data_IF_134010271349
#
_entry.id   IF_134010271349
#
_cell.length_a   1.000
_cell.length_b   1.000
_cell.length_c   1.000
_cell.angle_alpha   90.00
_cell.angle_beta   90.00
_cell.angle_gamma   90.00
#
_symmetry.space_group_name_H-M   'P 1'
#
loop_
_entity.id
_entity.type
_entity.pdbx_description
1 polymer ?
#
# COMPACT_ATOMS: atom_id res chain seq x y z
N UNK A 1 -39.15 58.92 16.56
CA UNK A 1 -39.50 58.79 15.06
C UNK A 1 -38.66 57.78 14.56
N UNK A 2 -38.64 56.34 14.06
CA UNK A 2 -37.93 55.85 13.32
C UNK A 2 -37.71 55.95 12.06
N UNK A 3 -36.82 56.28 11.46
CA UNK A 3 -36.63 56.77 10.16
C UNK A 3 -36.99 55.42 9.08
N UNK A 4 -37.95 55.62 8.38
CA UNK A 4 -38.98 55.13 7.54
C UNK A 4 -37.73 55.55 6.07
N UNK A 5 -36.40 54.59 5.94
CA UNK A 5 -36.37 55.08 4.36
C UNK A 5 -37.00 54.04 3.40
N UNK A 6 -37.79 54.92 2.59
CA UNK A 6 -38.26 54.20 0.90
C UNK A 6 -37.03 53.98 -0.16
N UNK A 7 -36.83 53.29 -0.07
CA UNK A 7 -35.75 52.64 -0.97
C UNK A 7 -36.89 52.43 -2.55
N UNK A 8 -36.50 52.72 -4.11
CA UNK A 8 -36.98 52.73 -4.98
C UNK A 8 -36.78 51.35 -4.98
N UNK A 9 -37.16 50.92 -6.49
CA UNK A 9 -37.37 49.35 -7.05
C UNK A 9 -35.46 48.59 -7.17
N UNK A 10 -35.01 49.74 -7.87
CA UNK A 10 -33.22 49.35 -7.78
C UNK A 10 -32.53 49.29 -6.70
N UNK A 11 -33.12 50.18 -5.42
CA UNK A 11 -31.97 50.10 -4.12
C UNK A 11 -32.85 48.63 -3.40
N UNK A 12 -34.06 48.07 -3.82
CA UNK A 12 -34.28 47.50 -3.03
C UNK A 12 -33.63 46.18 -3.45
N UNK A 13 -33.74 46.07 -4.65
CA UNK A 13 -32.74 45.10 -5.10
C UNK A 13 -31.32 45.01 -5.12
N UNK A 14 -30.79 46.24 -4.76
CA UNK A 14 -29.39 45.82 -4.00
C UNK A 14 -29.10 45.69 -3.04
N UNK A 15 -30.21 45.61 -1.59
CA UNK A 15 -30.26 45.84 -0.66
C UNK A 15 -30.32 43.84 -0.83
N UNK A 16 -31.66 43.23 -1.62
CA UNK A 16 -31.89 42.13 -1.36
C UNK A 16 -30.41 41.35 -2.11
N UNK A 17 -29.63 41.70 -2.79
CA UNK A 17 -28.61 41.36 -3.48
C UNK A 17 -27.09 41.96 -2.48
N UNK A 18 -27.29 42.14 -1.82
CA UNK A 18 -26.08 42.63 -0.75
C UNK A 18 -26.50 41.33 1.05
N UNK A 19 -27.58 41.45 0.52
CA UNK A 19 -28.42 40.13 2.33
C UNK A 19 -28.00 38.99 1.50
N UNK A 20 -28.70 38.58 0.32
CA UNK A 20 -27.97 37.28 -0.45
C UNK A 20 -26.80 36.96 -0.58
N UNK A 21 -25.99 38.44 -0.53
CA UNK A 21 -24.37 37.97 -1.02
C UNK A 21 -23.81 37.61 0.73
N UNK A 22 -24.43 38.73 1.88
CA UNK A 22 -23.85 38.76 3.17
C UNK A 22 -24.19 37.06 3.98
N UNK A 23 -25.42 36.47 3.31
CA UNK A 23 -25.80 34.93 3.90
C UNK A 23 -24.92 34.00 3.00
N UNK A 24 -24.60 34.38 1.56
CA UNK A 24 -23.92 33.34 1.26
C UNK A 24 -22.57 33.33 1.86
N UNK A 25 -21.97 34.30 2.41
CA UNK A 25 -20.90 34.20 2.45
C UNK A 25 -20.43 33.67 4.03
N UNK A 26 -21.91 34.20 5.03
CA UNK A 26 -22.06 33.37 6.42
C UNK A 26 -22.21 31.76 6.15
N UNK A 27 -22.99 31.18 5.12
CA UNK A 27 -22.86 30.20 5.11
C UNK A 27 -21.86 29.40 4.70
N UNK A 28 -20.94 29.99 3.61
CA UNK A 28 -19.66 29.49 3.29
C UNK A 28 -18.49 29.53 4.50
N UNK A 29 -18.35 30.41 4.97
CA UNK A 29 -18.01 30.27 6.55
C UNK A 29 -17.86 29.14 7.20
N UNK A 30 -19.52 28.52 7.25
CA UNK A 30 -19.82 27.97 8.32
C UNK A 30 -19.35 26.34 7.86
N UNK A 31 -19.82 26.28 6.78
CA UNK A 31 -19.33 25.07 5.79
C UNK A 31 -17.75 25.03 5.47
N UNK A 32 -16.95 25.93 6.06
CA UNK A 32 -15.57 25.93 5.57
C UNK A 32 -15.26 25.83 7.41
N UNK A 33 -15.25 26.24 8.00
CA UNK A 33 -15.15 26.00 9.44
C UNK A 33 -15.57 24.61 9.93
N UNK A 34 -16.99 23.97 9.58
CA UNK A 34 -17.15 22.45 9.63
C UNK A 34 -16.08 21.44 8.94
N UNK A 35 -16.04 21.78 7.72
CA UNK A 35 -14.63 21.20 7.12
C UNK A 35 -13.33 21.02 7.55
N UNK A 36 -12.96 22.55 8.42
CA UNK A 36 -12.03 22.40 9.03
C UNK A 36 -11.81 21.77 10.27
N UNK A 37 -12.81 21.65 11.07
CA UNK A 37 -13.32 20.92 12.05
C UNK A 37 -13.87 19.22 12.10
N UNK A 38 -13.49 18.57 10.16
CA UNK A 38 -13.67 17.29 10.31
C UNK A 38 -15.17 16.88 10.43
N UNK A 39 -15.97 17.61 10.46
CA UNK A 39 -17.99 17.57 10.62
C UNK A 39 -18.39 16.83 9.20
N UNK A 40 -18.20 16.04 8.82
CA UNK A 40 -18.59 15.25 7.72
C UNK A 40 -19.61 14.96 7.69
N UNK A 41 -20.52 14.39 8.53
CA UNK A 41 -21.65 14.45 8.77
C UNK A 41 -22.77 15.57 8.73
N UNK A 42 -22.26 16.11 9.68
CA UNK A 42 -22.39 17.66 9.76
C UNK A 42 -22.86 18.23 8.10
N UNK A 43 -22.00 18.36 7.16
CA UNK A 43 -21.92 18.94 6.14
C UNK A 43 -22.57 18.09 5.45
N UNK A 44 -23.17 16.55 5.25
CA UNK A 44 -23.82 15.73 4.27
C UNK A 44 -25.17 15.69 5.27
N UNK A 45 -25.41 16.72 5.93
CA UNK A 45 -26.98 16.60 6.16
C UNK A 45 -27.58 17.91 6.29
N UNK A 46 -26.56 19.05 6.11
CA UNK A 46 -27.34 20.36 5.80
C UNK A 46 -27.66 20.44 4.27
N UNK A 47 -27.22 18.94 3.22
CA UNK A 47 -27.77 19.20 1.89
C UNK A 47 -28.53 18.04 1.64
N UNK A 48 -28.76 17.07 2.64
CA UNK A 48 -29.52 16.24 2.30
C UNK A 48 -30.98 16.44 1.80
N UNK A 49 -31.93 15.83 1.16
CA UNK A 49 -31.56 15.01 -0.17
C UNK A 49 -30.92 15.15 -0.92
N UNK A 50 -29.52 14.99 -1.07
CA UNK A 50 -28.46 15.25 -2.19
C UNK A 50 -29.42 15.12 -3.74
N UNK A 51 -29.69 14.42 -3.80
CA UNK A 51 -30.70 14.51 -4.94
C UNK A 51 -31.44 15.73 -5.70
N UNK A 52 -31.65 16.64 -4.49
CA UNK A 52 -32.56 18.32 -4.72
C UNK A 52 -31.15 19.35 -4.92
N UNK A 53 -30.21 19.24 -4.00
CA UNK A 53 -28.37 19.80 -4.31
C UNK A 53 -28.80 21.07 -5.08
N UNK A 54 -28.89 20.36 -6.63
CA UNK A 54 -29.55 21.15 -8.18
C UNK A 54 -30.41 22.75 -7.50
N UNK A 55 -31.14 22.86 -6.83
CA UNK A 55 -31.72 23.98 -6.52
C UNK A 55 -31.27 24.48 -5.16
N UNK A 56 -30.59 23.94 -4.77
CA UNK A 56 -29.98 25.13 -4.54
C UNK A 56 -28.65 26.26 -4.28
N UNK A 57 -28.32 27.41 -3.81
CA UNK A 57 -27.82 28.62 -4.19
C UNK A 57 -26.28 28.28 -4.68
N UNK A 58 -25.99 27.13 -3.99
CA UNK A 58 -24.46 26.54 -4.06
C UNK A 58 -24.31 25.34 -5.72
N UNK A 59 -25.28 25.41 -6.24
CA UNK A 59 -25.65 23.89 -7.41
C UNK A 59 -24.52 24.65 -8.58
N UNK A 60 -24.06 25.67 -8.55
CA UNK A 60 -23.05 26.66 -9.65
C UNK A 60 -21.70 26.97 -8.67
N UNK A 61 -21.43 26.60 -7.49
CA UNK A 61 -20.64 26.94 -6.61
C UNK A 61 -19.24 25.43 -6.57
N UNK A 62 -18.77 25.82 -7.80
CA UNK A 62 -17.55 24.19 -7.23
C UNK A 62 -16.70 24.08 -6.86
N UNK A 63 -16.51 25.33 -5.67
CA UNK A 63 -15.36 25.01 -4.50
C UNK A 63 -16.65 24.71 -3.42
N UNK A 64 -17.47 25.40 -2.62
CA UNK A 64 -18.63 24.15 -1.99
C UNK A 64 -18.81 23.14 -2.28
N UNK A 65 -19.45 22.71 -3.48
CA UNK A 65 -19.96 21.36 -4.22
C UNK A 65 -18.52 20.52 -4.20
N UNK A 66 -17.25 20.67 -4.11
CA UNK A 66 -16.32 19.97 -4.06
C UNK A 66 -15.61 19.55 -2.77
N UNK A 67 -16.42 20.76 -1.65
CA UNK A 67 -16.42 20.31 -0.26
C UNK A 67 -17.30 19.31 -0.04
N UNK A 68 -18.41 19.88 -0.25
CA UNK A 68 -19.65 18.62 -0.23
C UNK A 68 -19.36 16.96 -0.71
N UNK A 69 -18.75 17.22 -2.12
CA UNK A 69 -18.08 15.65 -2.43
C UNK A 69 -17.63 14.63 -1.68
N UNK A 70 -16.32 15.97 -1.14
CA UNK A 70 -15.07 15.35 -0.52
C UNK A 70 -15.99 14.81 1.07
N UNK A 71 -16.58 15.82 1.57
CA UNK A 71 -17.53 15.29 2.93
C UNK A 71 -17.94 13.80 2.74
N UNK A 72 -19.16 13.63 1.82
CA UNK A 72 -19.85 12.54 1.43
C UNK A 72 -18.65 11.37 0.87
N UNK A 73 -17.83 11.58 0.71
CA UNK A 73 -16.29 10.56 -0.28
C UNK A 73 -16.29 10.02 1.48
N UNK A 74 -15.55 11.17 2.42
CA UNK A 74 -15.09 10.50 3.73
C UNK A 74 -16.58 9.31 4.22
N UNK A 75 -17.43 9.73 4.31
CA UNK A 75 -18.81 8.90 5.14
C UNK A 75 -18.71 7.93 4.30
N UNK A 76 -18.36 7.48 3.04
CA UNK A 76 -18.80 6.23 2.08
C UNK A 76 -17.55 5.48 2.76
N UNK A 77 -16.43 5.38 3.74
CA UNK A 77 -15.41 4.63 3.82
C UNK A 77 -16.18 3.53 4.45
N UNK A 78 -15.23 2.75 4.70
CA UNK A 78 -15.84 1.23 5.33
C UNK A 78 -14.54 1.08 6.76
N UNK A 79 -13.63 2.08 6.65
CA UNK A 79 -12.89 2.18 7.78
C UNK A 79 -13.37 2.35 9.06
N UNK A 80 -14.29 3.22 8.88
CA UNK A 80 -14.89 3.79 10.31
C UNK A 80 -16.32 3.02 10.78
N UNK A 81 -16.59 1.83 9.91
CA UNK A 81 -17.76 0.44 10.21
C UNK A 81 -17.42 -0.25 11.57
N UNK A 82 -17.97 -0.34 12.17
CA UNK A 82 -17.78 -1.60 13.05
C UNK A 82 -17.75 -2.94 12.79
N UNK A 83 -16.43 -3.54 13.17
CA UNK A 83 -16.39 -4.98 12.52
C UNK A 83 -17.32 -5.35 13.41
N UNK A 84 -17.80 -5.50 14.76
CA UNK A 84 -19.16 -6.17 14.71
C UNK A 84 -20.50 -6.10 14.53
N UNK A 85 -20.55 -5.25 13.91
CA UNK A 85 -21.53 -4.88 12.33
C UNK A 85 -21.63 -5.56 11.11
N UNK A 86 -20.09 -5.81 10.82
CA UNK A 86 -19.41 -6.14 9.58
C UNK A 86 -19.76 -8.16 9.62
N UNK A 87 -19.75 -8.36 11.01
CA UNK A 87 -20.01 -9.70 11.27
C UNK A 87 -21.44 -10.39 10.44
N UNK A 88 -22.24 -9.49 11.06
CA UNK A 88 -23.79 -9.47 11.11
C UNK A 88 -23.98 -9.80 9.43
N UNK A 89 -24.36 -10.64 8.75
CA UNK A 89 -24.96 -10.59 7.45
C UNK A 89 -25.71 -9.34 7.10
N UNK A 90 -27.09 -9.34 7.96
CA UNK A 90 -28.06 -8.29 7.37
C UNK A 90 -27.79 -7.20 7.45
N UNK A 91 -26.73 -6.52 8.61
CA UNK A 91 -26.00 -5.33 9.32
C UNK A 91 -25.34 -4.94 7.87
N UNK A 92 -24.23 -5.95 7.72
CA UNK A 92 -23.19 -5.74 6.50
C UNK A 92 -23.97 -5.09 5.31
N UNK A 93 -24.78 -6.01 4.79
CA UNK A 93 -26.12 -5.32 3.72
C UNK A 93 -26.27 -4.05 3.75
N UNK A 94 -26.87 -3.96 4.85
CA UNK A 94 -27.42 -2.05 5.25
C UNK A 94 -26.47 -1.25 4.71
N UNK A 95 -25.19 -1.71 6.11
CA UNK A 95 -23.93 -0.38 5.61
C UNK A 95 -23.33 -0.83 4.05
N UNK A 96 -22.99 -1.60 3.45
CA UNK A 96 -22.60 -1.47 1.97
C UNK A 96 -23.20 -1.05 0.99
N UNK A 97 -24.85 -0.82 1.19
CA UNK A 97 -25.70 0.06 0.65
C UNK A 97 -25.69 1.10 0.90
N UNK A 98 -25.65 1.52 2.31
CA UNK A 98 -26.03 2.92 2.53
C UNK A 98 -24.05 3.53 2.28
N UNK A 99 -23.24 2.93 2.11
CA UNK A 99 -21.76 3.40 1.71
C UNK A 99 -21.95 3.30 0.34
N UNK A 100 -22.44 2.68 -0.39
CA UNK A 100 -22.59 2.47 -2.36
C UNK A 100 -23.06 3.87 -2.29
N UNK A 101 -24.44 4.14 -1.75
CA UNK A 101 -25.26 5.49 -2.17
C UNK A 101 -24.65 6.41 -1.90
N UNK A 102 -23.72 6.62 -0.86
CA UNK A 102 -22.53 7.97 -0.63
C UNK A 102 -21.90 7.97 -1.72
N UNK A 103 -21.42 7.03 -2.10
CA UNK A 103 -20.44 6.85 -3.66
C UNK A 103 -20.89 7.55 -4.45
N UNK A 104 -22.10 6.78 -4.78
CA UNK A 104 -22.94 7.68 -5.88
C UNK A 104 -23.51 9.10 -5.97
N UNK A 105 -23.65 9.41 -5.04
CA UNK A 105 -23.91 10.75 -4.55
C UNK A 105 -22.71 11.68 -4.27
N UNK A 106 -21.86 11.06 -3.79
CA UNK A 106 -20.07 11.87 -4.03
C UNK A 106 -19.55 12.18 -5.28
N UNK A 107 -20.09 11.33 -6.09
CA UNK A 107 -19.64 11.37 -7.81
C UNK A 107 -20.58 11.79 -8.44
N UNK A 108 -21.86 11.87 -8.37
CA UNK A 108 -22.65 13.17 -9.02
C UNK A 108 -22.15 14.38 -8.51
N UNK A 109 -21.91 14.57 -7.45
CA UNK A 109 -21.28 16.19 -7.13
C UNK A 109 -20.28 16.50 -8.08
N UNK A 110 -19.51 15.79 -7.66
CA UNK A 110 -17.44 15.69 -8.60
C UNK A 110 -18.04 16.25 -9.89
N UNK A 111 -19.19 15.12 -10.60
CA UNK A 111 -19.61 15.31 -11.99
C UNK A 111 -19.81 16.87 -12.28
N UNK A 112 -20.86 17.50 -11.47
CA UNK A 112 -21.19 18.88 -11.15
C UNK A 112 -19.80 19.79 -11.07
N UNK A 113 -18.91 19.51 -10.79
CA UNK A 113 -17.96 20.24 -10.61
C UNK A 113 -17.12 20.46 -11.83
N UNK A 114 -17.29 19.34 -12.86
CA UNK A 114 -16.37 19.15 -13.92
C UNK A 114 -17.17 19.59 -15.05
N UNK A 115 -18.42 19.97 -14.71
CA UNK A 115 -18.78 20.78 -15.77
C UNK A 115 -19.08 22.37 -16.14
N UNK A 116 -18.71 22.50 -14.63
CA UNK A 116 -18.09 24.60 -14.24
C UNK A 116 -17.26 24.82 -14.05
N UNK A 117 -16.02 23.78 -13.81
CA UNK A 117 -14.69 24.21 -13.84
C UNK A 117 -13.93 23.28 -14.31
N UNK A 118 -13.99 23.91 -15.69
CA UNK A 118 -13.24 22.91 -16.61
C UNK A 118 -11.77 22.80 -16.16
N UNK A 119 -10.81 24.03 -15.85
CA UNK A 119 -9.68 24.65 -15.51
C UNK A 119 -9.18 23.30 -14.53
N UNK A 120 -9.99 23.07 -13.28
CA UNK A 120 -9.26 22.44 -12.27
C UNK A 120 -10.18 20.93 -12.36
N UNK A 121 -10.37 20.48 -13.90
CA UNK A 121 -11.22 18.87 -14.12
C UNK A 121 -10.42 18.19 -13.65
N UNK A 122 -9.45 17.92 -14.08
CA UNK A 122 -7.99 16.82 -13.34
C UNK A 122 -8.20 16.72 -11.73
N UNK A 123 -8.45 17.57 -11.20
CA UNK A 123 -8.72 17.09 -9.48
C UNK A 123 -10.21 16.59 -9.80
N UNK A 124 -10.82 16.87 -10.20
CA UNK A 124 -12.18 16.51 -10.13
C UNK A 124 -12.23 14.89 -10.15
N UNK A 125 -12.12 14.80 -11.71
CA UNK A 125 -11.28 13.59 -11.94
C UNK A 125 -10.59 12.24 -10.96
N UNK A 126 -9.65 12.99 -10.30
CA UNK A 126 -8.78 12.35 -9.34
C UNK A 126 -9.88 12.09 -8.26
N UNK A 127 -10.08 13.09 -7.61
CA UNK A 127 -11.52 12.80 -6.44
C UNK A 127 -12.30 11.62 -6.76
N UNK A 128 -12.95 11.45 -7.66
CA UNK A 128 -13.75 10.53 -8.55
C UNK A 128 -13.24 8.99 -7.97
N UNK A 129 -11.82 9.46 -9.16
CA UNK A 129 -11.42 8.02 -9.12
C UNK A 129 -10.78 7.49 -7.33
N UNK A 130 -10.04 8.16 -6.60
CA UNK A 130 -9.76 7.91 -5.14
C UNK A 130 -11.21 7.53 -4.34
N UNK A 131 -12.16 7.79 -4.44
CA UNK A 131 -13.66 6.82 -3.97
C UNK A 131 -13.44 5.49 -4.02
N UNK A 132 -13.26 5.61 -5.76
CA UNK A 132 -13.21 4.02 -5.83
C UNK A 132 -12.18 2.93 -5.84
N UNK A 133 -10.65 4.01 -5.32
CA UNK A 133 -9.31 3.28 -4.89
C UNK A 133 -9.84 3.20 -3.75
N UNK A 134 -10.31 4.13 -3.00
CA UNK A 134 -10.23 3.87 -1.51
C UNK A 134 -11.26 2.65 -1.10
N UNK A 135 -12.76 1.77 -1.56
CA UNK A 135 -13.62 1.05 -1.32
C UNK A 135 -12.59 0.13 -1.84
N UNK A 136 -12.15 0.25 -2.97
CA UNK A 136 -11.29 -1.08 -3.00
C UNK A 136 -9.88 -1.96 -2.27
N UNK A 137 -9.38 -1.10 -1.65
CA UNK A 137 -8.67 -1.12 -0.33
C UNK A 137 -8.95 -1.40 0.65
N UNK A 138 -10.18 -1.17 1.03
CA UNK A 138 -10.95 -1.33 1.97
C UNK A 138 -11.49 -2.88 2.03
N UNK A 139 -12.04 -3.00 0.58
CA UNK A 139 -12.82 -4.22 0.53
C UNK A 139 -11.65 -5.35 0.69
N UNK A 140 -10.92 -5.05 -0.24
CA UNK A 140 -9.92 -6.14 -0.32
C UNK A 140 -9.19 -6.29 1.09
N UNK A 141 -8.39 -5.05 1.74
CA UNK A 141 -7.54 -5.80 2.68
C UNK A 141 -8.59 -5.98 4.01
N UNK A 142 -10.14 -6.22 3.68
CA UNK A 142 -10.94 -6.43 4.53
C UNK A 142 -11.89 -8.16 4.09
N UNK A 143 -11.04 -9.31 4.02
CA UNK A 143 -11.13 -10.37 3.08
C UNK A 143 -12.07 -11.13 3.89
N UNK A 144 -11.74 -11.42 5.19
CA UNK A 144 -13.14 -12.15 6.13
C UNK A 144 -14.43 -11.31 5.91
N UNK A 145 -14.43 -10.49 5.47
CA UNK A 145 -15.85 -10.15 5.52
C UNK A 145 -17.15 -10.41 3.74
N UNK A 146 -15.79 -10.67 2.69
CA UNK A 146 -15.96 -11.36 1.93
C UNK A 146 -17.33 -10.35 1.60
N UNK A 147 -17.18 -8.80 0.43
CA UNK A 147 -18.03 -7.42 0.69
C UNK A 147 -18.81 -7.57 -0.42
N UNK A 148 -18.39 -8.38 -1.24
CA UNK A 148 -19.22 -7.79 -2.61
C UNK A 148 -18.33 -9.00 -3.64
N UNK A 149 -19.09 -9.35 -4.58
CA UNK A 149 -18.78 -10.27 -5.61
C UNK A 149 -17.85 -9.64 -6.34
N UNK A 150 -16.98 -10.60 -7.24
CA UNK A 150 -15.91 -10.62 -8.14
C UNK A 150 -16.27 -8.93 -9.32
N UNK A 151 -17.15 -9.51 -9.62
CA UNK A 151 -18.07 -8.12 -10.94
C UNK A 151 -17.94 -6.88 -10.48
N UNK A 152 -18.74 -6.80 -9.14
CA UNK A 152 -19.02 -5.54 -8.14
C UNK A 152 -17.25 -4.77 -7.86
N UNK A 153 -16.23 -5.82 -7.34
CA UNK A 153 -14.83 -4.99 -7.39
C UNK A 153 -14.24 -4.70 -8.74
N UNK A 154 -14.33 -5.57 -9.68
CA UNK A 154 -13.80 -5.11 -10.94
C UNK A 154 -14.74 -4.09 -11.70
N UNK A 155 -16.02 -3.95 -11.25
CA UNK A 155 -16.40 -2.28 -11.54
C UNK A 155 -15.76 -1.16 -11.36
N UNK A 156 -15.66 -1.16 -9.79
CA UNK A 156 -14.96 0.05 -8.71
C UNK A 156 -13.51 0.34 -9.57
N UNK A 157 -12.91 -0.86 -9.70
CA UNK A 157 -11.70 -1.12 -10.32
C UNK A 157 -11.46 -0.43 -11.50
N UNK A 158 -12.37 -0.93 -12.44
CA UNK A 158 -12.11 -0.35 -13.79
C UNK A 158 -12.77 1.15 -13.62
N UNK A 159 -13.89 1.99 -12.83
CA UNK A 159 -13.98 3.35 -12.82
C UNK A 159 -12.88 4.01 -12.24
N UNK A 160 -12.06 3.55 -11.10
CA UNK A 160 -10.79 3.86 -10.83
C UNK A 160 -9.83 4.34 -11.52
N UNK A 161 -9.28 3.37 -12.52
CA UNK A 161 -8.45 3.42 -13.54
C UNK A 161 -8.73 4.34 -14.49
N UNK A 162 -9.72 4.14 -14.81
CA UNK A 162 -10.29 5.20 -15.94
C UNK A 162 -10.25 6.61 -15.47
N UNK A 163 -10.55 7.03 -14.08
CA UNK A 163 -10.67 8.43 -14.05
C UNK A 163 -9.02 8.94 -13.56
N UNK A 164 -8.60 7.93 -12.95
CA UNK A 164 -7.01 8.37 -12.81
C UNK A 164 -6.43 8.71 -14.19
N UNK A 165 -6.71 7.46 -15.27
CA UNK A 165 -6.04 8.05 -16.32
C UNK A 165 -6.42 9.22 -17.39
N UNK A 166 -7.79 9.37 -17.36
CA UNK A 166 -8.27 10.78 -17.25
C UNK A 166 -7.56 11.82 -16.72
N UNK A 167 -7.88 11.97 -15.76
CA UNK A 167 -6.70 12.88 -15.21
C UNK A 167 -5.52 13.22 -15.27
N UNK A 168 -4.87 12.29 -15.45
CA UNK A 168 -3.44 11.93 -16.16
C UNK A 168 -3.43 12.59 -17.55
N UNK A 169 -3.93 12.35 -18.29
CA UNK A 169 -4.62 13.02 -19.84
C UNK A 169 -4.51 14.31 -19.51
N UNK A 170 -4.80 15.18 -18.29
CA UNK A 170 -4.81 16.59 -18.62
C UNK A 170 -3.77 17.40 -17.95
N UNK A 171 -2.98 16.14 -16.83
CA UNK A 171 -2.24 16.83 -15.62
C UNK A 171 -1.14 15.41 -15.59
N UNK A 172 -0.48 15.44 -16.72
CA UNK A 172 0.97 13.80 -16.46
C UNK A 172 1.52 14.14 -15.17
N UNK A 173 1.93 15.24 -14.35
CA UNK A 173 2.70 15.57 -13.09
C UNK A 173 2.33 15.07 -11.85
N UNK A 174 1.54 14.82 -12.06
CA UNK A 174 -0.31 14.14 -10.80
C UNK A 174 0.55 12.77 -10.05
N UNK A 175 2.26 12.86 -9.34
CA UNK A 175 2.21 11.93 -8.59
C UNK A 175 1.18 10.83 -7.76
N UNK A 176 0.93 11.30 -6.95
CA UNK A 176 -0.27 10.78 -6.38
C UNK A 176 -1.43 9.52 -7.41
N UNK A 177 -1.83 10.04 -8.26
CA UNK A 177 -2.33 9.64 -9.06
C UNK A 177 -1.80 8.48 -9.75
N UNK A 178 -0.42 8.56 -10.42
CA UNK A 178 0.33 7.69 -11.28
C UNK A 178 0.88 6.78 -10.02
N UNK A 179 0.99 7.22 -8.69
CA UNK A 179 1.31 6.19 -8.04
C UNK A 179 0.18 5.10 -7.50
N UNK A 180 -1.35 5.05 -7.12
CA UNK A 180 -2.20 4.44 -7.54
C UNK A 180 -3.05 3.77 -8.45
N UNK A 181 -2.43 4.54 -9.40
CA UNK A 181 -2.89 3.53 -10.87
C UNK A 181 -1.19 2.53 -10.56
N UNK A 182 -0.43 2.78 -10.15
CA UNK A 182 0.38 1.62 -10.00
C UNK A 182 0.03 0.62 -8.72
N UNK A 183 0.03 0.68 -7.68
CA UNK A 183 -0.98 0.08 -6.71
C UNK A 183 -1.53 -1.01 -7.00
N UNK A 184 -2.93 -0.32 -7.61
CA UNK A 184 -4.25 -0.41 -8.06
C UNK A 184 -3.60 -1.99 -8.70
N UNK A 185 -2.82 -2.04 -9.83
CA UNK A 185 -2.13 -3.18 -10.92
C UNK A 185 -1.54 -4.10 -10.30
N UNK A 186 -0.75 -3.70 -9.05
CA UNK A 186 0.63 -4.61 -8.45
C UNK A 186 -0.50 -5.39 -7.16
N UNK A 187 -1.02 -5.01 -6.59
CA UNK A 187 -1.60 -5.33 -5.21
C UNK A 187 -2.94 -5.39 -5.19
N UNK A 188 -4.36 -5.20 -5.82
CA UNK A 188 -5.63 -5.00 -6.23
C UNK A 188 -5.63 -6.16 -7.26
N UNK A 189 -5.06 -6.07 -8.36
CA UNK A 189 -5.48 -6.44 -9.66
C UNK A 189 -5.80 -8.05 -9.40
N UNK A 190 -4.58 -8.36 -9.20
CA UNK A 190 -4.13 -9.95 -8.50
C UNK A 190 -5.24 -10.71 -7.91
N UNK A 191 -6.24 -10.07 -7.16
CA UNK A 191 -6.60 -10.70 -5.86
C UNK A 191 -8.35 -10.31 -6.12
N UNK A 192 -8.09 -9.91 -7.34
CA UNK A 192 -10.13 -9.79 -8.09
C UNK A 192 -9.87 -10.68 -9.00
N UNK A 193 -9.04 -11.30 -9.94
CA UNK A 193 -8.73 -11.66 -11.16
C UNK A 193 -7.93 -12.88 -11.12
N UNK A 194 -8.47 -13.87 -11.55
CA UNK A 194 -8.09 -15.32 -11.47
C UNK A 194 -6.63 -15.57 -12.37
N UNK A 195 -7.15 -15.24 -13.54
CA UNK A 195 -5.91 -15.51 -14.62
C UNK A 195 -4.84 -14.65 -14.52
N UNK A 196 -3.45 -15.79 -14.38
CA UNK A 196 -2.58 -15.52 -13.98
C UNK A 196 -1.84 -14.61 -15.14
N UNK A 197 -1.80 -15.06 -16.59
CA UNK A 197 -0.55 -14.11 -17.36
C UNK A 197 -1.71 -12.77 -17.18
N UNK A 198 -2.81 -12.82 -17.61
CA UNK A 198 -3.26 -11.26 -17.77
C UNK A 198 -3.09 -9.89 -16.68
N UNK A 199 -2.90 -11.12 -15.08
CA UNK A 199 -2.25 -10.41 -13.90
C UNK A 199 -0.93 -10.47 -14.02
N UNK A 200 -0.29 -10.88 -14.45
CA UNK A 200 1.45 -10.46 -14.75
C UNK A 200 1.31 -8.91 -15.65
N UNK A 201 1.11 -8.92 -16.87
CA UNK A 201 1.04 -8.45 -17.73
C UNK A 201 0.57 -6.84 -17.29
N UNK A 202 -0.87 -6.44 -16.08
CA UNK A 202 -1.48 -5.60 -15.96
C UNK A 202 -0.38 -5.22 -14.30
N UNK A 203 0.34 -6.31 -13.62
CA UNK A 203 1.40 -5.58 -12.81
C UNK A 203 2.17 -5.19 -13.25
N UNK A 204 3.05 -5.27 -14.79
CA UNK A 204 4.12 -4.92 -15.53
C UNK A 204 3.60 -3.46 -16.07
N UNK A 205 2.32 -3.60 -16.51
CA UNK A 205 1.96 -1.87 -16.62
C UNK A 205 2.15 -1.07 -14.99
N UNK A 206 1.57 -1.49 -13.88
CA UNK A 206 1.90 -1.31 -12.64
C UNK A 206 2.98 -0.75 -12.35
N UNK A 207 4.08 -1.16 -12.95
CA UNK A 207 5.51 -1.28 -12.59
C UNK A 207 5.95 0.15 -13.36
N UNK A 208 5.48 0.38 -14.44
CA UNK A 208 5.59 1.02 -15.31
C UNK A 208 5.07 2.93 -14.97
N UNK A 209 4.04 2.45 -13.96
CA UNK A 209 3.44 3.50 -13.38
C UNK A 209 4.26 4.33 -12.01
N UNK A 210 4.64 3.03 -11.37
CA UNK A 210 5.39 3.45 -10.39
C UNK A 210 6.73 3.40 -10.74
N UNK A 211 7.23 3.82 -11.96
CA UNK A 211 9.12 3.84 -12.11
C UNK A 211 8.61 5.74 -12.75
N UNK A 212 7.33 6.08 -13.09
CA UNK A 212 7.31 7.40 -13.32
C UNK A 212 6.66 8.21 -12.33
N UNK A 213 6.28 7.44 -11.21
CA UNK A 213 5.95 8.53 -10.29
C UNK A 213 7.63 8.54 -9.48
N UNK A 214 8.85 7.59 -9.35
CA UNK A 214 10.31 7.67 -8.97
C UNK A 214 10.70 9.24 -10.48
N UNK A 215 10.60 8.78 -11.43
CA UNK A 215 11.26 9.60 -12.47
C UNK A 215 10.60 11.25 -12.10
N UNK A 216 9.25 11.46 -11.89
CA UNK A 216 8.46 12.86 -11.53
C UNK A 216 9.32 13.79 -10.12
N UNK A 217 9.53 12.41 -9.04
CA UNK A 217 9.63 12.62 -8.18
C UNK A 217 11.28 13.31 -8.07
N UNK A 218 12.02 12.60 -9.07
CA UNK A 218 13.62 13.42 -9.02
C UNK A 218 13.45 14.88 -9.79
N UNK A 219 12.60 14.96 -10.10
CA UNK A 219 12.53 15.95 -11.12
C UNK A 219 12.00 17.10 -9.81
N UNK A 220 11.15 16.93 -9.14
CA UNK A 220 10.51 17.74 -8.10
C UNK A 220 11.40 19.06 -7.65
N UNK A 221 10.86 20.08 -6.81
CA UNK A 221 11.96 20.77 -5.99
C UNK A 221 11.71 19.99 -4.55
N UNK A 222 13.13 20.42 -3.73
CA UNK A 222 12.86 20.03 -2.61
C UNK A 222 11.50 19.69 -1.39
N UNK A 223 10.92 21.29 -1.71
CA UNK A 223 9.69 21.48 -0.60
C UNK A 223 8.79 20.53 -1.52
N UNK A 224 8.50 20.21 -2.54
CA UNK A 224 7.15 19.51 -3.30
C UNK A 224 7.97 17.75 -3.17
N UNK A 225 9.12 17.55 -2.93
CA UNK A 225 9.34 16.24 -2.82
C UNK A 225 8.53 15.68 -1.60
N UNK A 226 9.08 16.32 -0.62
CA UNK A 226 8.32 16.56 1.14
C UNK A 226 7.30 15.88 1.00
N UNK A 227 6.38 16.72 0.35
CA UNK A 227 4.85 16.32 0.22
C UNK A 227 4.28 14.97 -0.96
N UNK A 228 5.13 14.73 -1.50
CA UNK A 228 5.23 13.34 -2.11
C UNK A 228 6.16 12.05 -1.91
N UNK A 229 7.06 11.96 -0.97
CA UNK A 229 8.10 11.31 -0.26
C UNK A 229 7.48 9.61 0.15
N UNK A 230 6.16 9.84 0.29
CA UNK A 230 5.22 8.52 0.87
C UNK A 230 5.05 8.04 -0.67
N UNK A 231 4.69 8.56 -1.68
CA UNK A 231 4.47 7.98 -2.71
C UNK A 231 5.47 7.32 -3.55
N UNK A 232 6.73 7.80 -3.04
CA UNK A 232 8.24 7.69 -3.74
C UNK A 232 8.32 6.73 -3.26
N UNK A 233 8.60 6.81 -1.74
CA UNK A 233 9.11 5.60 -1.17
C UNK A 233 8.36 4.25 -1.70
N UNK A 234 7.03 4.70 -1.36
CA UNK A 234 6.24 3.21 -1.58
C UNK A 234 6.42 2.68 -2.81
N UNK A 235 6.50 3.78 -3.94
CA UNK A 235 6.50 2.63 -5.05
C UNK A 235 8.04 2.20 -5.51
N UNK A 236 9.11 3.11 -4.65
CA UNK A 236 10.54 1.71 -4.39
C UNK A 236 10.12 0.07 -3.72
N UNK A 237 9.98 0.81 -2.70
CA UNK A 237 8.99 -0.60 -1.97
C UNK A 237 8.27 -1.72 -2.82
N UNK A 238 7.23 -1.47 -3.32
CA UNK A 238 6.15 -1.85 -4.30
C UNK A 238 7.27 -2.63 -5.59
N UNK A 239 7.54 -2.04 -6.28
CA UNK A 239 8.15 -2.26 -7.44
C UNK A 239 9.32 -3.74 -6.94
N UNK A 240 10.10 -3.24 -6.04
CA UNK A 240 10.99 -4.39 -5.17
C UNK A 240 10.51 -5.51 -4.70
N UNK A 241 9.61 -5.55 -4.25
CA UNK A 241 8.54 -6.43 -3.62
C UNK A 241 8.08 -7.45 -4.36
N UNK A 242 7.63 -6.94 -5.70
CA UNK A 242 6.77 -7.65 -6.99
C UNK A 242 8.29 -8.63 -7.48
N UNK A 243 8.88 -7.54 -7.64
CA UNK A 243 10.12 -8.19 -8.27
C UNK A 243 11.09 -9.54 -7.22
N UNK A 244 11.14 -9.48 -6.16
CA UNK A 244 11.22 -10.52 -5.06
C UNK A 244 10.10 -11.81 -5.17
N UNK A 245 9.12 -11.56 -5.07
CA UNK A 245 7.93 -12.36 -4.92
C UNK A 245 7.38 -12.49 -6.19
N UNK A 246 7.90 -12.38 -7.17
CA UNK A 246 7.67 -13.08 -8.49
C UNK A 246 8.44 -14.49 -8.80
N UNK A 247 9.30 -14.25 -8.00
CA UNK A 247 10.66 -15.68 -7.97
C UNK A 247 10.16 -16.64 -6.78
N UNK A 248 8.75 -17.14 -7.67
CA UNK A 248 8.05 -18.32 -6.23
C UNK A 248 9.41 -19.56 -6.51
N UNK A 249 8.56 -20.62 -5.33
CA UNK A 249 9.29 -21.69 -5.02
C UNK A 249 10.79 -22.04 -4.66
N UNK A 250 11.68 -20.59 -4.41
CA UNK A 250 13.25 -20.73 -4.64
C UNK A 250 12.98 -21.88 -3.06
N UNK A 251 12.84 -21.67 -1.93
CA UNK A 251 12.88 -22.61 -0.37
C UNK A 251 12.66 -23.50 -0.86
N UNK A 252 11.53 -24.03 -1.58
CA UNK A 252 11.13 -25.50 -1.53
C UNK A 252 12.45 -26.22 -2.66
N UNK A 253 13.16 -25.45 -3.69
CA UNK A 253 14.64 -26.20 -4.29
C UNK A 253 15.36 -25.84 -3.50
N UNK A 254 15.60 -25.16 -2.67
CA UNK A 254 16.76 -25.16 -1.81
C UNK A 254 16.70 -26.12 -0.79
N UNK A 255 15.43 -26.52 -0.25
CA UNK A 255 15.30 -28.10 0.50
C UNK A 255 15.36 -28.85 0.12
N UNK A 256 15.61 -28.94 -1.37
CA UNK A 256 15.73 -30.45 -1.71
C UNK A 256 17.03 -30.52 -2.09
N UNK A 257 17.63 -29.55 -2.85
CA UNK A 257 19.14 -29.68 -2.82
C UNK A 257 19.77 -30.10 -1.45
N UNK A 258 19.21 -29.39 -0.28
CA UNK A 258 19.78 -29.33 0.79
C UNK A 258 20.07 -30.90 1.55
N UNK A 259 18.89 -31.55 1.05
CA UNK A 259 18.80 -32.76 1.42
C UNK A 259 19.44 -33.59 0.31
N UNK A 260 20.20 -33.29 0.13
CA UNK A 260 21.05 -34.51 -1.33
C UNK A 260 19.61 -35.06 -2.67
N UNK A 261 18.75 -34.03 -2.73
CA UNK A 261 17.95 -35.16 -3.06
C UNK A 261 17.49 -34.26 -5.12
N UNK A 262 18.52 -33.55 -5.20
CA UNK A 262 18.39 -32.98 -6.59
C UNK A 262 19.83 -32.10 -7.15
N UNK A 263 20.61 -33.46 -8.03
CA UNK A 263 21.80 -32.29 -8.82
C UNK A 263 21.28 -31.30 -9.79
N UNK A 264 20.10 -31.14 -10.76
CA UNK A 264 20.24 -30.95 -11.57
C UNK A 264 18.69 -30.14 -11.97
N UNK A 265 18.32 -29.66 -10.68
CA UNK A 265 17.07 -28.25 -11.14
C UNK A 265 17.66 -27.34 -10.47
N UNK A 266 16.89 -26.06 -11.28
CA UNK A 266 17.01 -25.15 -11.29
C UNK A 266 16.26 -24.82 -9.70
N UNK A 267 17.11 -23.45 -8.95
CA UNK A 267 16.81 -23.31 -7.69
C UNK A 267 15.78 -22.19 -7.98
N UNK A 268 15.40 -21.51 -9.18
CA UNK A 268 14.38 -20.41 -9.16
C UNK A 268 13.86 -21.04 -10.49
N UNK A 269 12.52 -21.07 -10.84
CA UNK A 269 11.48 -21.32 -11.74
C UNK A 269 11.88 -20.12 -12.89
N UNK A 270 11.68 -20.55 -14.00
CA UNK A 270 11.62 -19.49 -14.93
C UNK A 270 9.90 -19.09 -15.28
N UNK A 271 9.79 -18.48 -14.53
CA UNK A 271 8.31 -17.72 -14.27
C UNK A 271 8.14 -16.56 -15.61
N UNK A 272 7.48 -15.57 -15.49
CA UNK A 272 7.74 -14.40 -16.47
C UNK A 272 8.62 -13.47 -16.60
N UNK A 273 9.58 -13.79 -15.61
CA UNK A 273 10.92 -12.40 -14.99
C UNK A 273 12.19 -13.95 -14.88
N UNK A 274 13.29 -13.24 -15.54
CA UNK A 274 14.61 -13.97 -15.58
C UNK A 274 14.71 -13.74 -14.31
N UNK A 275 15.51 -14.75 -13.11
CA UNK A 275 15.72 -14.84 -11.78
C UNK A 275 17.10 -13.68 -11.72
N UNK A 276 17.73 -13.11 -12.38
CA UNK A 276 18.80 -12.45 -12.77
C UNK A 276 18.20 -11.13 -12.32
N UNK A 277 17.42 -11.00 -13.67
CA UNK A 277 16.91 -9.83 -13.75
C UNK A 277 16.30 -9.13 -12.55
N UNK A 278 14.94 -10.19 -12.12
CA UNK A 278 14.26 -10.06 -10.94
C UNK A 278 14.32 -9.70 -9.93
N UNK A 279 16.14 -10.56 -9.30
CA UNK A 279 16.87 -10.02 -7.94
C UNK A 279 17.44 -8.71 -8.05
N UNK A 280 17.80 -8.46 -9.30
CA UNK A 280 19.08 -6.92 -9.35
C UNK A 280 18.18 -6.00 -9.25
N UNK A 281 16.71 -5.87 -10.01
CA UNK A 281 16.05 -5.04 -9.72
C UNK A 281 15.45 -4.74 -8.27
N UNK A 282 15.11 -5.63 -7.71
CA UNK A 282 14.53 -5.56 -6.25
C UNK A 282 15.72 -5.53 -5.47
N UNK A 283 16.83 -5.43 -6.02
CA UNK A 283 18.07 -4.89 -5.02
C UNK A 283 18.16 -3.88 -5.12
N UNK A 284 18.02 -2.81 -6.49
CA UNK A 284 18.36 -1.62 -6.65
C UNK A 284 17.27 -0.95 -6.00
N UNK A 285 15.97 -0.85 -6.14
CA UNK A 285 14.81 -0.39 -5.53
C UNK A 285 14.78 -0.49 -3.99
N UNK A 286 15.54 -1.78 -3.85
CA UNK A 286 14.76 -2.19 -1.79
C UNK A 286 16.38 -1.07 -1.01
N UNK A 287 17.78 -1.04 -1.63
CA UNK A 287 18.44 -0.97 -1.34
C UNK A 287 18.57 1.05 -1.31
N UNK A 288 18.01 1.46 -2.23
CA UNK A 288 17.45 3.16 -2.92
C UNK A 288 16.47 3.35 -1.66
N UNK A 289 14.81 2.40 -1.58
CA UNK A 289 14.01 2.79 -0.06
C UNK A 289 15.18 2.88 1.41
N UNK A 290 16.18 2.04 1.54
CA UNK A 290 16.55 2.16 2.34
C UNK A 290 17.36 3.24 2.60
N UNK A 291 18.26 3.55 1.81
CA UNK A 291 19.13 4.72 1.68
C UNK A 291 17.99 6.12 2.26
N UNK A 292 17.09 6.31 1.08
CA UNK A 292 16.17 7.62 1.47
C UNK A 292 15.43 7.54 2.22
N UNK A 293 15.19 6.60 3.48
CA UNK A 293 14.43 6.57 4.89
C UNK A 293 15.99 6.44 5.95
N UNK A 294 17.12 5.83 5.73
CA UNK A 294 18.05 5.76 6.79
C UNK A 294 19.01 6.97 6.73
N UNK A 295 19.24 7.66 5.35
CA UNK A 295 19.81 8.68 5.12
C UNK A 295 21.57 8.29 4.75
N UNK A 296 21.80 6.80 4.81
CA UNK A 296 23.39 6.03 4.56
C UNK A 296 22.98 5.10 3.68
N UNK A 297 24.03 4.91 2.76
CA UNK A 297 23.57 3.05 1.54
C UNK A 297 23.58 2.20 2.97
N UNK A 298 23.60 0.84 2.43
CA UNK A 298 23.35 -0.10 3.16
C UNK A 298 24.12 -0.63 2.88
N UNK A 299 24.98 -0.89 2.23
CA UNK A 299 26.56 -1.10 1.73
C UNK A 299 27.63 -0.62 2.95
N UNK A 300 27.67 0.50 3.09
CA UNK A 300 28.22 1.43 3.97
C UNK A 300 28.33 1.08 5.54
N UNK A 301 26.93 0.66 5.69
CA UNK A 301 26.55 0.71 7.24
C UNK A 301 26.43 -0.38 7.82
N UNK A 302 25.49 -1.23 6.94
CA UNK A 302 24.97 -2.47 7.54
C UNK A 302 25.85 -3.41 8.59
N UNK A 303 27.30 -3.64 8.23
CA UNK A 303 28.34 -4.69 9.61
C UNK A 303 28.21 -3.43 10.65
N UNK A 304 28.01 -1.92 10.65
CA UNK A 304 28.56 -1.19 12.12
C UNK A 304 26.63 -1.44 12.79
N UNK A 305 25.72 -0.97 11.74
CA UNK A 305 24.65 -0.55 12.47
C UNK A 305 24.33 -1.11 13.50
N UNK A 306 23.75 -0.66 14.28
CA UNK A 306 23.10 -1.00 15.91
C UNK A 306 21.34 -0.72 15.54
N UNK A 307 20.55 -1.73 16.32
CA UNK A 307 19.09 -1.61 16.84
C UNK A 307 19.00 0.09 16.69
N UNK A 308 19.39 0.26 18.06
CA UNK A 308 19.45 2.07 18.77
C UNK A 308 19.93 2.76 17.97
N UNK A 309 20.49 2.56 16.29
CA UNK A 309 20.84 3.61 15.49
C UNK A 309 19.38 3.71 14.43
N UNK A 310 18.86 2.55 14.38
CA UNK A 310 17.77 2.53 13.12
C UNK A 310 16.60 3.08 14.21
N UNK A 311 16.57 3.24 15.37
CA UNK A 311 15.78 3.46 16.27
C UNK A 311 15.29 5.06 16.38
N UNK A 312 16.14 5.95 16.17
CA UNK A 312 16.72 6.91 16.00
C UNK A 312 16.32 7.84 15.22
N UNK A 313 16.03 7.17 13.44
CA UNK A 313 15.62 7.17 12.58
C UNK A 313 14.10 6.98 12.30
N UNK A 314 13.83 6.41 13.01
CA UNK A 314 12.01 4.93 12.94
C UNK A 314 10.98 6.06 12.78
N UNK A 315 11.01 7.25 13.34
CA UNK A 315 9.67 8.46 13.33
C UNK A 315 9.81 8.66 11.87
N UNK A 316 10.82 8.68 10.71
CA UNK A 316 10.43 9.57 9.88
C UNK A 316 10.48 8.07 8.76
N UNK A 317 10.17 7.05 9.19
CA UNK A 317 10.22 5.93 8.02
C UNK A 317 8.83 5.86 7.68
N UNK A 318 8.80 5.71 5.85
CA UNK A 318 7.55 5.76 5.07
C UNK A 318 7.21 4.04 5.32
N UNK A 319 7.92 2.71 5.13
CA UNK A 319 8.22 1.48 4.99
C UNK A 319 8.18 1.58 6.79
N UNK A 320 7.81 0.33 7.06
CA UNK A 320 8.24 0.22 8.62
C UNK A 320 9.39 -0.52 8.39
N UNK A 321 10.33 -0.49 9.38
CA UNK A 321 11.54 -0.51 9.04
C UNK A 321 11.74 -1.99 9.48
N UNK A 322 10.92 -3.41 10.55
CA UNK A 322 11.46 -4.40 10.77
C UNK A 322 10.81 -4.79 9.13
N UNK A 323 9.93 -4.10 8.28
CA UNK A 323 9.52 -5.09 7.23
C UNK A 323 10.49 -5.34 6.54
N UNK A 324 11.13 -3.61 6.00
CA UNK A 324 11.99 -3.60 5.32
C UNK A 324 13.47 -4.05 5.62
N UNK A 325 13.92 -4.06 6.62
CA UNK A 325 15.15 -4.85 6.69
C UNK A 325 15.28 -6.23 6.56
N UNK A 326 13.95 -6.72 7.23
CA UNK A 326 13.31 -7.84 6.59
C UNK A 326 13.36 -8.81 4.76
N UNK A 327 13.15 -8.18 4.59
CA UNK A 327 12.84 -7.63 3.08
C UNK A 327 13.99 -8.06 2.55
N UNK A 328 15.04 -7.39 2.89
CA UNK A 328 16.59 -6.69 2.46
C UNK A 328 16.95 -8.41 3.03
N UNK A 329 17.04 -8.84 4.31
CA UNK A 329 17.93 -9.77 4.30
C UNK A 329 17.31 -11.24 3.76
N UNK A 330 16.03 -11.32 3.35
CA UNK A 330 15.29 -12.42 2.40
C UNK A 330 16.11 -12.05 0.55
N UNK A 331 16.30 -10.92 0.37
CA UNK A 331 16.78 -11.10 -1.15
C UNK A 331 18.05 -10.81 -1.29
N UNK A 332 18.72 -10.41 0.18
CA UNK A 332 20.04 -10.96 -0.06
C UNK A 332 21.02 -12.33 0.08
N UNK A 333 19.94 -12.98 0.49
CA UNK A 333 19.60 -14.64 1.07
C UNK A 333 19.45 -15.63 0.04
N UNK A 334 18.09 -14.73 -1.06
CA UNK A 334 17.69 -15.20 -2.26
C UNK A 334 19.31 -15.11 -3.70
N UNK A 335 20.12 -13.82 -3.44
CA UNK A 335 21.02 -13.93 -4.15
C UNK A 335 22.16 -14.49 -3.70
N UNK A 336 22.39 -15.20 -3.19
CA UNK A 336 23.73 -15.65 -2.26
C UNK A 336 23.25 -17.11 -3.31
N UNK A 337 21.76 -17.91 -3.33
CA UNK A 337 21.94 -19.21 -3.85
C UNK A 337 21.61 -18.74 -4.93
N UNK A 338 21.19 -17.85 -5.61
CA UNK A 338 21.43 -17.26 -6.86
C UNK A 338 23.10 -17.83 -7.33
N UNK A 339 23.82 -17.03 -7.00
CA UNK A 339 25.36 -17.16 -6.88
C UNK A 339 25.62 -18.13 -7.13
N UNK A 340 24.98 -19.35 -6.08
CA UNK A 340 25.58 -20.85 -5.82
C UNK A 340 25.17 -21.75 -7.17
N UNK A 341 23.70 -21.08 -7.73
CA UNK A 341 22.87 -21.92 -8.66
C UNK A 341 23.83 -21.34 -9.98
N UNK A 342 24.42 -20.29 -10.12
CA UNK A 342 25.01 -20.49 -11.41
C UNK A 342 26.94 -20.40 -11.03
N UNK A 343 27.09 -21.41 -10.01
CA UNK A 343 28.61 -21.75 -9.52
C UNK A 343 29.38 -20.63 -9.57
N UNK A 344 28.99 -19.36 -8.86
CA UNK A 344 29.99 -18.50 -8.50
C UNK A 344 30.99 -19.01 -7.19
N UNK A 345 32.48 -18.67 -8.05
CA UNK A 345 33.40 -19.31 -7.25
C UNK A 345 33.93 -18.05 -6.29
N UNK A 346 33.59 -16.76 -6.47
CA UNK A 346 33.81 -15.63 -5.09
C UNK A 346 33.09 -15.94 -4.12
N UNK A 347 33.92 -16.58 -3.18
CA UNK A 347 33.75 -16.85 -1.86
C UNK A 347 33.49 -15.26 -1.33
N UNK A 348 34.77 -14.53 -1.32
CA UNK A 348 33.94 -13.39 -0.61
C UNK A 348 32.85 -12.59 -0.82
N UNK A 349 32.66 -12.46 -2.31
CA UNK A 349 31.26 -12.01 -2.98
C UNK A 349 29.85 -12.70 -2.21
N UNK A 350 29.97 -14.19 -1.97
CA UNK A 350 28.89 -14.71 -1.81
C UNK A 350 29.02 -15.07 0.20
N UNK A 351 30.21 -15.01 0.98
CA UNK A 351 29.86 -14.65 2.31
C UNK A 351 29.42 -12.74 2.46
N UNK A 352 29.72 -11.83 1.27
CA UNK A 352 29.01 -10.65 1.64
C UNK A 352 27.78 -10.97 1.79
N UNK A 353 27.14 -11.30 1.13
CA UNK A 353 25.64 -11.50 1.14
C UNK A 353 24.90 -12.45 1.64
N UNK A 354 25.66 -13.37 2.70
CA UNK A 354 24.89 -14.04 3.79
C UNK A 354 25.48 -13.26 5.54
N UNK A 355 26.07 -12.56 5.09
CA UNK A 355 26.21 -12.01 6.37
C UNK A 355 25.85 -10.34 6.40
N UNK A 356 25.49 -9.81 5.25
CA UNK A 356 24.08 -8.89 5.25
C UNK A 356 23.07 -9.65 5.32
N UNK A 357 22.48 -10.63 4.90
CA UNK A 357 20.81 -11.21 4.92
C UNK A 357 21.19 -11.37 6.68
N UNK A 358 22.14 -11.93 7.21
CA UNK A 358 22.05 -12.39 8.86
C UNK A 358 21.87 -10.96 9.33
N UNK A 359 22.34 -10.04 9.35
CA UNK A 359 22.39 -8.79 9.99
C UNK A 359 21.29 -8.23 9.92
N UNK A 360 20.97 -8.01 8.40
CA UNK A 360 19.20 -7.97 8.39
C UNK A 360 18.15 -8.38 9.58
N UNK A 361 18.16 -9.59 9.29
CA UNK A 361 17.48 -10.57 10.24
C UNK A 361 17.67 -10.42 11.57
N UNK A 362 18.87 -10.08 12.16
CA UNK A 362 18.93 -9.61 13.61
C UNK A 362 18.46 -8.39 14.14
N UNK A 363 19.15 -7.29 13.30
CA UNK A 363 18.11 -6.16 13.40
C UNK A 363 16.81 -6.09 13.30
N UNK A 364 16.07 -6.43 12.80
CA UNK A 364 14.64 -6.90 12.53
C UNK A 364 13.91 -7.08 13.84
N UNK A 365 14.48 -8.32 14.32
CA UNK A 365 14.20 -9.02 15.64
C UNK A 365 14.23 -8.55 16.72
N UNK A 366 15.47 -7.40 16.49
CA UNK A 366 15.77 -6.85 17.73
C UNK A 366 15.14 -5.15 17.82
N UNK A 367 14.15 -4.79 16.56
CA UNK A 367 13.09 -3.51 16.81
C UNK A 367 12.15 -3.98 17.68
N UNK A 368 11.72 -2.91 18.56
CA UNK A 368 10.31 -3.08 19.08
C UNK A 368 8.92 -3.62 17.99
N UNK A 369 8.51 -4.99 19.10
CA UNK A 369 7.64 -5.47 18.06
C UNK A 369 6.24 -4.63 18.48
N UNK A 370 5.20 -3.97 18.52
CA UNK A 370 4.03 -3.70 18.83
C UNK A 370 3.02 -4.98 18.58
N UNK A 371 2.20 -4.67 19.46
CA UNK A 371 1.22 -6.42 18.58
C UNK A 371 0.46 -6.46 17.80
N UNK A 372 0.11 -5.21 17.24
CA UNK A 372 -0.58 -5.15 15.93
C UNK A 372 -0.13 -5.03 14.44
N UNK A 373 0.92 -5.52 14.36
CA UNK A 373 1.98 -5.86 13.16
C UNK A 373 1.71 -6.76 12.03
N UNK A 374 1.14 -6.24 10.86
CA UNK A 374 0.90 -6.79 9.76
C UNK A 374 1.69 -8.12 10.03
N UNK A 375 3.04 -8.40 10.11
CA UNK A 375 4.22 -9.15 10.06
C UNK A 375 4.13 -10.09 11.46
N UNK A 376 4.55 -11.19 11.39
CA UNK A 376 4.51 -11.98 12.81
C UNK A 376 5.99 -12.39 13.27
N UNK A 377 6.41 -11.68 14.19
CA UNK A 377 7.73 -12.05 14.70
C UNK A 377 8.20 -13.59 13.88
N UNK A 378 7.44 -14.87 14.24
CA UNK A 378 7.80 -15.79 14.21
C UNK A 378 7.80 -16.51 12.65
N UNK A 379 7.61 -15.70 11.78
CA UNK A 379 7.86 -15.72 10.66
C UNK A 379 9.24 -15.26 10.03
N UNK A 380 9.82 -13.82 10.70
CA UNK A 380 11.35 -13.74 10.48
C UNK A 380 11.66 -14.91 10.85
N UNK A 381 11.57 -15.04 12.20
CA UNK A 381 12.52 -16.70 13.22
C UNK A 381 12.60 -17.41 11.98
N UNK A 382 12.17 -17.90 11.54
CA UNK A 382 11.38 -18.70 10.51
C UNK A 382 12.66 -18.99 9.15
N UNK A 383 12.66 -17.46 8.84
CA UNK A 383 13.59 -17.49 7.40
C UNK A 383 14.96 -17.16 8.35
N UNK A 384 14.78 -16.57 9.45
CA UNK A 384 16.66 -16.67 9.86
C UNK A 384 17.00 -17.68 10.13
N UNK A 385 16.08 -18.78 10.56
CA UNK A 385 16.72 -20.18 10.65
C UNK A 385 17.12 -20.92 9.57
N UNK A 386 16.18 -20.61 8.64
CA UNK A 386 16.96 -21.13 7.10
C UNK A 386 17.99 -20.71 6.46
N UNK A 387 18.39 -19.45 6.84
CA UNK A 387 19.93 -18.55 6.72
C UNK A 387 20.51 -19.74 8.11
N UNK A 388 20.30 -19.97 8.86
CA UNK A 388 21.29 -20.86 9.77
C UNK A 388 21.47 -22.18 9.01
N UNK A 389 20.66 -22.86 8.50
CA UNK A 389 20.76 -24.17 8.29
C UNK A 389 21.51 -23.96 6.86
N UNK A 390 21.33 -22.83 5.92
CA UNK A 390 22.47 -22.68 4.42
C UNK A 390 23.89 -22.65 5.54
N UNK A 391 24.15 -22.28 6.77
CA UNK A 391 25.43 -21.21 6.69
C UNK A 391 26.25 -22.99 7.47
N UNK A 392 24.82 -24.41 7.76
CA UNK A 392 25.93 -25.59 8.66
C UNK A 392 25.39 -25.35 10.35
N UNK A 393 24.96 -24.14 10.52
CA UNK A 393 24.91 -24.15 12.02
C UNK A 393 22.96 -24.32 12.64
N UNK A 394 23.40 -25.64 12.29
CA UNK A 394 21.90 -26.59 12.44
C UNK A 394 21.61 -26.18 13.89
N UNK A 395 22.07 -26.30 15.29
CA UNK A 395 21.66 -26.36 16.49
C UNK A 395 21.45 -24.91 17.06
N UNK A 396 21.96 -24.09 15.99
CA UNK A 396 20.92 -22.64 16.31
C UNK A 396 19.30 -22.33 15.85
N UNK A 397 19.34 -22.90 14.51
CA UNK A 397 18.49 -23.18 14.15
C UNK A 397 17.17 -23.85 14.83
N UNK A 398 17.84 -25.02 15.22
CA UNK A 398 17.07 -25.70 16.09
C UNK A 398 16.36 -24.93 17.34
N UNK A 399 17.53 -24.31 18.27
CA UNK A 399 16.91 -23.22 19.12
C UNK A 399 16.13 -22.12 19.37
N UNK A 400 16.06 -21.94 17.96
CA UNK A 400 15.56 -20.33 17.64
C UNK A 400 14.23 -20.89 17.75
N UNK A 401 13.64 -22.22 16.95
CA UNK A 401 12.23 -22.33 16.24
C UNK A 401 11.54 -23.85 17.02
N UNK A 402 12.39 -24.77 18.18
CA UNK A 402 11.85 -25.27 19.16
C UNK A 402 10.76 -24.65 20.05
N UNK A 403 10.52 -23.75 20.71
CA UNK A 403 9.41 -23.44 21.16
C UNK A 403 9.11 -22.99 20.44
N UNK A 404 8.34 -23.22 18.72
CA UNK A 404 7.31 -23.15 18.75
C UNK A 404 6.30 -25.05 18.10
N UNK A 405 7.32 -25.53 18.78
CA UNK A 405 6.94 -26.97 18.31
C UNK A 405 5.29 -27.39 18.83
N UNK A 406 5.38 -27.74 20.21
CA UNK A 406 3.80 -27.34 20.58
C UNK A 406 3.37 -26.58 20.17
N UNK A 407 3.24 -25.43 20.10
CA UNK A 407 2.14 -24.21 19.99
C UNK A 407 1.37 -24.88 18.53
N UNK A 408 2.09 -25.18 17.88
CA UNK A 408 1.91 -24.88 15.84
C UNK A 408 1.37 -26.46 15.24
N UNK A 409 1.90 -27.37 16.25
CA UNK A 409 1.84 -28.79 15.87
C UNK A 409 0.30 -29.17 15.30
N UNK A 410 -0.67 -28.59 15.52
CA UNK A 410 -1.88 -28.37 14.70
C UNK A 410 -2.33 -27.48 14.11
N UNK A 411 -1.63 -26.58 13.06
CA UNK A 411 -1.58 -25.06 13.04
C UNK A 411 -1.27 -25.39 11.57
N UNK A 412 -2.32 -25.99 10.77
CA UNK A 412 -1.83 -25.92 9.29
C UNK A 412 -1.39 -24.32 9.19
N UNK A 413 -2.07 -23.61 9.57
CA UNK A 413 -0.95 -22.62 8.44
C UNK A 413 0.34 -21.71 9.25
N UNK A 414 0.84 -22.80 9.82
CA UNK A 414 2.02 -22.34 10.65
C UNK A 414 2.77 -23.72 10.76
N UNK A 415 2.50 -25.09 9.67
CA UNK A 415 3.28 -25.77 9.14
C UNK A 415 4.75 -25.86 8.77
N UNK A 416 5.10 -24.40 8.06
CA UNK A 416 6.27 -23.83 7.66
C UNK A 416 7.33 -23.83 8.66
N UNK A 417 6.80 -23.77 9.52
CA UNK A 417 7.97 -23.63 10.66
C UNK A 417 8.78 -24.80 11.54
N UNK A 418 7.15 -25.53 10.91
CA UNK A 418 7.71 -27.33 12.06
C UNK A 418 8.29 -27.89 10.41
N UNK A 419 8.11 -27.45 9.38
CA UNK A 419 9.04 -28.41 8.21
C UNK A 419 10.53 -27.76 8.24
N UNK A 420 10.67 -26.60 8.96
CA UNK A 420 12.21 -25.91 8.71
C UNK A 420 12.93 -26.17 10.17
N UNK A 421 11.89 -26.61 11.06
CA UNK A 421 12.70 -27.26 12.15
C UNK A 421 12.86 -28.78 12.25
N UNK A 422 12.04 -29.19 11.68
CA UNK A 422 12.52 -30.53 11.08
C UNK A 422 13.79 -30.88 9.98
N UNK A 423 13.71 -30.19 9.05
CA UNK A 423 14.76 -29.83 8.16
C UNK A 423 15.98 -29.78 9.22
N UNK A 424 15.99 -28.59 9.83
CA UNK A 424 17.07 -28.62 10.42
C UNK A 424 17.51 -29.75 11.79
N UNK A 425 16.45 -30.65 12.54
CA UNK A 425 16.85 -31.97 13.27
C UNK A 425 17.41 -32.78 12.44
N UNK A 426 17.03 -32.96 10.94
CA UNK A 426 17.23 -34.05 9.87
C UNK A 426 18.43 -34.08 9.58
N UNK A 427 19.28 -32.74 9.33
CA UNK A 427 20.65 -32.85 8.57
C UNK A 427 21.53 -32.37 10.02
N UNK A 428 21.43 -31.88 10.76
CA UNK A 428 22.13 -32.09 12.11
C UNK A 428 22.47 -33.35 12.46
N UNK A 429 21.21 -34.58 12.56
CA UNK A 429 21.70 -35.17 13.09
C UNK A 429 22.36 -36.01 11.92
N UNK A 430 22.20 -36.39 10.64
CA UNK A 430 23.37 -36.27 9.74
C UNK A 430 24.36 -35.94 9.78
N UNK A 431 24.65 -34.78 10.26
CA UNK A 431 26.04 -34.39 10.25
C UNK A 431 27.08 -35.05 11.88
N UNK A 432 26.56 -35.38 12.93
CA UNK A 432 26.40 -36.07 13.69
C UNK A 432 26.99 -37.58 13.16
N UNK A 433 26.27 -38.55 12.64
CA UNK A 433 26.82 -39.65 11.91
C UNK A 433 28.21 -39.85 11.28
N UNK A 434 28.30 -38.45 10.16
CA UNK A 434 29.34 -38.25 9.80
C UNK A 434 30.79 -38.14 10.41
#
# INVERSE_FOLDING_TARGET
MPNIILLDNNGWLAVLNNMNKNDLKKDEDDIGSMFAQNNWEGIYNKFKPIENIDRSKYWNNHEILSMIGFAISKLSYLSDADKECLNNIKKKEKILKEKKKLREEAEFIFKRCIEIDKENKARYLSNIAYINYHYLQDAINNRKFKLESTEDLLTYFNKAERYFKDALKLDDTRIKEWYRLGYLMLECYGKIVVDTDEVFKRQMEGIDYLRKVINLWRELSEDEKKRCKYEYINSLYNISKFYQEALKSFWSNVKRRLQGNLLNTNLFSKNHIDPKQGLFYAKEYLEECFKDQYEQDINEVIDKITHEDIMKTYDNWKIEAIDLLYRLGLLYFMIYWYLIDINCKDIDKLNSYINKSKKCYELSLKLNWKENKSMQRDFIEERFARLYITIGQYDKAINLLEKYRDKYKDKESKKYILDTLNLAVSLNIRKRVV
#
